data_IF_726119351251
#
_entry.id   IF_726119351251
#
_cell.length_a   1.000
_cell.length_b   1.000
_cell.length_c   1.000
_cell.angle_alpha   90.00
_cell.angle_beta   90.00
_cell.angle_gamma   90.00
#
_symmetry.space_group_name_H-M   'P 1'
#
loop_
_entity.id
_entity.type
_entity.pdbx_description
1 polymer ?
#
# COMPACT_ATOMS: atom_id res chain seq x y z
N UNK A 1 -27.56 44.53 46.85
CA UNK A 1 -28.74 43.49 46.73
C UNK A 1 -28.71 42.51 45.34
N UNK A 2 -27.91 42.00 44.68
CA UNK A 2 -27.82 41.72 43.35
C UNK A 2 -28.49 40.37 43.51
N UNK A 3 -29.59 39.94 42.83
CA UNK A 3 -30.70 39.34 42.90
C UNK A 3 -30.21 38.72 41.17
N UNK A 4 -29.02 37.59 41.59
CA UNK A 4 -28.81 36.86 40.34
C UNK A 4 -30.27 35.85 40.09
N UNK A 5 -30.94 36.35 39.16
CA UNK A 5 -31.64 34.95 38.12
C UNK A 5 -31.62 34.14 38.21
N UNK A 6 -32.17 32.75 38.73
CA UNK A 6 -31.56 31.60 38.27
C UNK A 6 -31.75 30.93 37.50
N UNK A 7 -32.76 31.95 37.10
CA UNK A 7 -33.54 31.25 35.57
C UNK A 7 -32.55 31.61 34.83
N UNK A 8 -31.82 32.46 34.23
CA UNK A 8 -30.34 32.69 33.38
C UNK A 8 -29.83 31.73 33.35
N UNK A 9 -29.29 31.34 34.32
CA UNK A 9 -27.78 30.09 34.60
C UNK A 9 -28.44 28.73 33.80
N UNK A 10 -29.80 28.43 34.31
CA UNK A 10 -30.42 27.19 33.45
C UNK A 10 -30.37 27.30 31.71
N UNK A 11 -30.97 28.52 31.63
CA UNK A 11 -30.95 28.79 30.03
C UNK A 11 -29.73 28.37 29.18
N UNK A 12 -28.22 28.76 29.71
CA UNK A 12 -27.30 28.47 29.28
C UNK A 12 -26.27 27.55 29.21
N UNK A 13 -26.93 26.33 30.18
CA UNK A 13 -26.53 24.71 30.38
C UNK A 13 -27.48 23.99 29.21
N UNK A 14 -28.29 24.36 29.07
CA UNK A 14 -29.61 24.09 27.91
C UNK A 14 -28.89 24.45 26.27
N UNK A 15 -28.63 25.80 26.44
CA UNK A 15 -28.17 26.39 24.97
C UNK A 15 -26.75 24.96 24.97
N UNK A 16 -25.65 25.21 25.85
CA UNK A 16 -24.14 24.41 25.85
C UNK A 16 -25.08 22.62 25.21
N UNK A 17 -25.78 22.07 26.17
CA UNK A 17 -26.12 20.40 26.04
C UNK A 17 -26.49 20.74 24.31
N UNK A 18 -27.72 21.22 23.77
CA UNK A 18 -28.43 21.43 22.54
C UNK A 18 -27.77 21.75 21.53
N UNK A 19 -26.30 22.11 21.83
CA UNK A 19 -25.16 22.58 20.19
C UNK A 19 -24.44 21.43 19.98
N UNK A 20 -24.17 20.84 21.59
CA UNK A 20 -23.11 19.37 21.35
C UNK A 20 -24.87 18.41 20.86
N UNK A 21 -25.43 18.12 21.26
CA UNK A 21 -26.66 17.67 20.89
C UNK A 21 -26.95 17.83 19.21
N UNK A 22 -26.93 18.45 18.76
CA UNK A 22 -27.11 19.20 17.37
C UNK A 22 -25.93 18.76 16.32
N UNK A 23 -25.06 19.36 16.84
CA UNK A 23 -23.35 19.00 16.07
C UNK A 23 -23.26 17.48 16.42
N UNK A 24 -23.60 16.92 17.04
CA UNK A 24 -23.32 15.39 17.02
C UNK A 24 -24.10 14.61 16.21
N UNK A 25 -25.34 15.16 16.16
CA UNK A 25 -26.23 14.38 15.67
C UNK A 25 -26.01 14.67 13.99
N UNK A 26 -25.96 16.02 13.77
CA UNK A 26 -25.26 16.18 12.23
C UNK A 26 -23.89 15.55 11.35
N UNK A 27 -23.05 15.26 12.30
CA UNK A 27 -21.70 14.35 12.50
C UNK A 27 -22.25 12.91 12.49
N UNK A 28 -22.86 12.04 12.92
CA UNK A 28 -23.35 11.31 12.95
C UNK A 28 -23.80 10.26 11.35
N UNK A 29 -24.90 11.65 11.36
CA UNK A 29 -26.09 11.84 9.63
C UNK A 29 -25.03 11.61 8.22
N UNK A 30 -23.88 12.29 8.61
CA UNK A 30 -23.03 13.02 7.64
C UNK A 30 -21.66 12.39 7.13
N UNK A 31 -21.00 11.20 8.33
CA UNK A 31 -20.21 10.49 8.41
C UNK A 31 -20.04 9.20 7.84
N UNK A 32 -21.49 8.66 7.73
CA UNK A 32 -21.04 7.27 7.51
C UNK A 32 -21.55 7.40 5.68
N UNK A 33 -22.04 8.66 4.95
CA UNK A 33 -21.77 8.09 3.77
C UNK A 33 -20.60 8.45 2.98
N UNK A 34 -19.37 8.68 3.57
CA UNK A 34 -18.24 9.26 2.83
C UNK A 34 -17.28 7.41 2.75
N UNK A 35 -17.42 7.17 3.65
CA UNK A 35 -16.74 5.51 3.71
C UNK A 35 -17.27 4.29 2.38
N UNK A 36 -18.07 4.64 1.59
CA UNK A 36 -18.58 3.77 0.59
C UNK A 36 -18.25 4.09 -0.72
N UNK A 37 -17.68 5.26 -0.63
CA UNK A 37 -17.14 5.77 -1.99
C UNK A 37 -15.78 5.79 -1.92
N UNK A 38 -15.18 5.36 -1.25
CA UNK A 38 -13.41 5.23 -1.21
C UNK A 38 -13.83 3.16 -2.13
N UNK A 39 -14.65 2.41 -1.59
CA UNK A 39 -14.47 1.00 -2.46
C UNK A 39 -14.78 0.69 -3.80
N UNK A 40 -15.56 2.00 -4.44
CA UNK A 40 -15.82 1.90 -5.97
C UNK A 40 -14.17 1.89 -6.95
N UNK A 41 -13.60 3.16 -6.42
CA UNK A 41 -12.46 3.67 -6.92
C UNK A 41 -11.40 2.46 -7.37
N UNK A 42 -10.92 1.95 -6.25
CA UNK A 42 -9.47 0.71 -6.66
C UNK A 42 -9.81 -0.47 -6.86
N UNK A 43 -11.04 -0.81 -7.14
CA UNK A 43 -11.30 -2.08 -7.42
C UNK A 43 -11.16 -2.45 -9.44
N UNK A 44 -10.74 -1.48 -10.12
CA UNK A 44 -10.81 -1.21 -11.67
C UNK A 44 -9.66 -1.57 -12.10
N UNK A 45 -8.65 -0.98 -11.55
CA UNK A 45 -7.02 0.04 -11.52
C UNK A 45 -6.26 -1.55 -10.90
N UNK A 46 -6.55 -2.60 -10.00
CA UNK A 46 -5.70 -3.48 -9.99
C UNK A 46 -5.93 -4.88 -10.89
N UNK A 47 -6.96 -4.77 -11.67
CA UNK A 47 -7.45 -6.26 -12.83
C UNK A 47 -6.39 -5.86 -13.86
N UNK A 48 -6.13 -4.68 -14.13
CA UNK A 48 -5.08 -4.45 -15.44
C UNK A 48 -3.77 -4.76 -15.26
N UNK A 49 -3.53 -4.34 -13.57
CA UNK A 49 -1.78 -4.62 -13.41
C UNK A 49 -2.03 -6.18 -13.41
N UNK A 50 -2.79 -6.91 -12.96
CA UNK A 50 -2.66 -8.70 -12.76
C UNK A 50 -2.48 -9.03 -13.82
N UNK A 51 -2.83 -8.58 -15.03
CA UNK A 51 -2.53 -9.26 -16.64
C UNK A 51 -1.36 -9.13 -17.01
N UNK A 52 -0.95 -7.34 -16.93
CA UNK A 52 0.48 -7.17 -17.39
C UNK A 52 1.37 -7.84 -16.51
N UNK A 53 1.45 -7.83 -15.29
CA UNK A 53 2.85 -8.62 -14.60
C UNK A 53 2.77 -10.02 -15.11
N UNK A 54 1.60 -10.53 -15.57
CA UNK A 54 2.27 -12.48 -16.29
C UNK A 54 2.61 -12.07 -17.13
N UNK A 55 2.52 -11.48 -18.36
CA UNK A 55 2.73 -11.19 -19.50
C UNK A 55 4.32 -10.95 -19.32
N UNK A 56 5.23 -9.91 -18.56
CA UNK A 56 6.02 -9.46 -18.37
C UNK A 56 7.15 -10.64 -17.43
N UNK A 57 6.53 -11.22 -16.97
CA UNK A 57 7.28 -12.41 -16.26
C UNK A 57 7.59 -13.39 -17.14
N UNK A 58 6.48 -14.26 -17.79
CA UNK A 58 6.87 -15.17 -18.98
C UNK A 58 7.87 -15.09 -19.76
N UNK A 59 7.75 -13.38 -20.34
CA UNK A 59 9.09 -13.01 -21.48
C UNK A 59 10.25 -13.12 -21.16
N UNK A 60 10.67 -13.04 -19.63
CA UNK A 60 11.57 -12.58 -18.90
C UNK A 60 12.41 -14.15 -18.48
N UNK A 61 11.31 -14.87 -18.05
CA UNK A 61 11.98 -16.51 -17.83
C UNK A 61 12.55 -16.55 -19.07
N UNK A 62 11.83 -16.82 -20.26
CA UNK A 62 12.40 -17.22 -21.43
C UNK A 62 13.63 -16.79 -21.80
N UNK A 63 14.38 -15.61 -21.57
CA UNK A 63 15.28 -14.93 -21.71
C UNK A 63 16.52 -15.00 -20.82
N UNK A 64 15.97 -15.60 -19.36
CA UNK A 64 16.74 -15.85 -18.81
C UNK A 64 17.09 -17.09 -18.32
N UNK A 65 16.62 -17.97 -18.95
CA UNK A 65 16.73 -19.48 -18.73
C UNK A 65 18.62 -19.42 -19.98
N UNK A 66 18.67 -18.93 -21.28
CA UNK A 66 19.36 -18.51 -22.43
C UNK A 66 20.92 -18.39 -21.14
N UNK A 67 20.71 -17.11 -19.67
CA UNK A 67 21.62 -16.35 -19.32
C UNK A 67 21.92 -17.28 -18.04
N UNK A 68 21.31 -18.49 -17.89
CA UNK A 68 22.26 -19.62 -16.65
C UNK A 68 23.36 -19.00 -16.29
N UNK A 69 24.00 -18.13 -14.87
CA UNK A 69 25.28 -17.13 -14.32
C UNK A 69 24.88 -18.36 -13.18
N UNK A 70 26.48 -19.38 -13.18
CA UNK A 70 26.83 -19.23 -12.02
C UNK A 70 27.91 -18.86 -10.91
N UNK A 71 28.49 -19.34 -9.88
CA UNK A 71 29.93 -18.89 -9.31
C UNK A 71 30.93 -19.49 -8.96
N UNK A 72 31.93 -18.86 -10.11
CA UNK A 72 33.26 -19.89 -10.09
C UNK A 72 33.81 -20.24 -8.21
N UNK A 73 33.91 -21.30 -8.45
CA UNK A 73 34.33 -22.09 -6.86
C UNK A 73 35.96 -21.37 -6.35
N UNK A 74 36.79 -21.14 -7.09
CA UNK A 74 37.87 -20.75 -6.90
C UNK A 74 38.31 -18.89 -6.78
N UNK A 75 37.52 -18.06 -7.68
CA UNK A 75 37.82 -17.04 -7.58
C UNK A 75 36.20 -15.90 -7.15
N UNK A 76 34.85 -16.94 -7.13
CA UNK A 76 33.86 -16.21 -6.56
C UNK A 76 32.91 -15.04 -7.30
N UNK A 77 33.87 -15.28 -8.93
CA UNK A 77 33.14 -14.28 -9.67
C UNK A 77 31.96 -15.04 -10.55
N UNK A 78 30.95 -14.02 -11.19
CA UNK A 78 29.77 -14.90 -11.74
C UNK A 78 30.58 -14.81 -13.43
N UNK A 79 30.21 -16.37 -13.90
CA UNK A 79 30.77 -16.81 -14.69
C UNK A 79 29.61 -17.47 -16.06
N UNK A 80 29.54 -17.85 -17.35
CA UNK A 80 28.23 -18.47 -17.90
C UNK A 80 28.25 -19.96 -17.14
N UNK A 81 27.32 -20.47 -17.35
CA UNK A 81 27.34 -22.05 -16.61
C UNK A 81 27.40 -23.04 -17.54
N UNK A 82 27.10 -22.65 -18.87
CA UNK A 82 28.24 -23.64 -20.35
C UNK A 82 29.71 -23.26 -20.36
N UNK A 83 30.18 -22.16 -19.36
CA UNK A 83 31.73 -22.01 -19.37
C UNK A 83 32.81 -23.18 -18.80
N UNK A 84 33.04 -23.92 -19.69
CA UNK A 84 33.85 -24.87 -19.10
C UNK A 84 35.78 -24.30 -18.61
N UNK A 85 35.77 -23.00 -18.98
CA UNK A 85 36.75 -22.25 -18.47
C UNK A 85 36.46 -20.84 -17.83
N UNK A 86 37.15 -20.83 -16.57
CA UNK A 86 36.34 -19.63 -16.00
C UNK A 86 37.67 -18.38 -16.36
N UNK A 87 37.06 -17.10 -17.01
CA UNK A 87 37.43 -16.16 -18.27
C UNK A 87 38.45 -15.37 -17.02
N UNK A 88 38.42 -15.40 -15.73
CA UNK A 88 38.63 -14.67 -14.69
C UNK A 88 40.17 -14.71 -13.98
N UNK A 89 40.17 -16.24 -13.74
CA UNK A 89 40.86 -17.23 -13.43
C UNK A 89 41.61 -18.40 -14.02
N UNK A 90 41.24 -19.02 -14.84
CA UNK A 90 41.80 -19.63 -15.87
C UNK A 90 41.52 -21.19 -15.00
N UNK A 91 40.38 -21.25 -14.10
CA UNK A 91 39.87 -22.54 -13.60
C UNK A 91 39.41 -23.15 -14.53
N UNK A 92 39.54 -24.59 -14.92
CA UNK A 92 38.78 -25.58 -16.03
C UNK A 92 38.01 -26.29 -15.34
N UNK A 93 36.84 -26.44 -15.86
CA UNK A 93 35.41 -27.31 -15.46
C UNK A 93 35.32 -28.40 -15.78
N UNK A 94 36.09 -29.15 -15.80
CA UNK A 94 36.39 -30.80 -16.71
C UNK A 94 35.25 -31.23 -16.04
#
# INVERSE_FOLDING_TARGET
MDYEDPLASMHFEYLIIGGILIGVGMFILIYPNQRALGKWGVNKSIQTLGAVAKEMNEEMESKLSDLQIRLCVKCGRNIPFDARLCPYCGHKYD
#
